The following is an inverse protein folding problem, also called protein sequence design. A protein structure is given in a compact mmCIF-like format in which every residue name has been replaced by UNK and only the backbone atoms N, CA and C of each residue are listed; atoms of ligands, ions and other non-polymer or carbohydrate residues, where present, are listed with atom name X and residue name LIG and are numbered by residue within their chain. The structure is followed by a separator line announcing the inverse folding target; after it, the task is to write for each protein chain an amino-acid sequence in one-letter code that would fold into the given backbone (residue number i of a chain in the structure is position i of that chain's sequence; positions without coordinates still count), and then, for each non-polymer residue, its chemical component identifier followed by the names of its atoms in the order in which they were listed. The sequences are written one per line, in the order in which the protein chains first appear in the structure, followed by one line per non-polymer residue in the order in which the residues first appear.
data_IF_849584071832
#
_entry.id   IF_849584071832
#
_cell.length_a   1.000
_cell.length_b   1.000
_cell.length_c   1.000
_cell.angle_alpha   90.00
_cell.angle_beta   90.00
_cell.angle_gamma   90.00
#
_symmetry.space_group_name_H-M   'P 1'
#
loop_
_entity.id
_entity.type
_entity.pdbx_description
1 polymer ?
#
# COMPACT_ATOMS: atom_id res chain seq x y z
N UNK A 1 24.00 5.67 10.59
CA UNK A 1 24.44 4.46 10.17
C UNK A 1 23.93 3.94 8.50
N UNK A 2 24.58 3.81 7.83
CA UNK A 2 24.32 2.74 6.73
C UNK A 2 24.01 1.74 7.56
N UNK A 3 23.05 0.73 6.86
CA UNK A 3 23.03 -0.86 6.99
C UNK A 3 23.24 -1.97 5.65
N UNK A 4 24.03 -2.58 5.84
CA UNK A 4 23.90 -3.44 4.55
C UNK A 4 22.95 -4.50 4.81
N UNK A 5 22.21 -5.14 3.60
CA UNK A 5 21.16 -6.17 3.40
C UNK A 5 21.95 -7.72 2.80
N UNK A 6 22.34 -8.55 3.22
CA UNK A 6 22.25 -9.41 1.92
C UNK A 6 21.32 -10.04 1.52
N UNK A 7 21.13 -10.13 0.35
CA UNK A 7 20.43 -10.89 -0.32
C UNK A 7 20.62 -12.26 -1.10
N UNK A 8 20.28 -13.67 -0.77
CA UNK A 8 20.18 -14.83 -1.99
C UNK A 8 19.15 -14.90 -2.71
N UNK A 9 19.53 -14.57 -3.84
CA UNK A 9 19.11 -14.59 -5.47
C UNK A 9 19.46 -16.22 -6.04
N UNK A 10 18.32 -16.63 -6.66
CA UNK A 10 18.91 -17.11 -7.90
C UNK A 10 19.35 -16.77 -8.86
N UNK A 11 19.97 -17.18 -9.88
CA UNK A 11 20.66 -16.75 -11.10
C UNK A 11 19.53 -15.98 -11.73
N UNK A 12 18.17 -16.65 -12.24
CA UNK A 12 16.96 -16.39 -12.90
C UNK A 12 16.55 -15.04 -12.09
N UNK A 13 16.05 -14.89 -11.04
CA UNK A 13 15.91 -14.03 -10.43
C UNK A 13 16.81 -12.50 -10.19
N UNK A 14 18.42 -13.27 -10.24
CA UNK A 14 19.15 -11.93 -10.02
C UNK A 14 19.19 -11.25 -11.44
N UNK A 15 19.54 -12.24 -12.60
CA UNK A 15 19.10 -11.57 -14.34
C UNK A 15 17.99 -10.65 -14.30
N UNK A 16 16.74 -11.29 -13.33
CA UNK A 16 15.18 -10.50 -13.96
C UNK A 16 15.42 -8.99 -13.38
N UNK A 17 16.16 -9.17 -12.16
CA UNK A 17 15.92 -7.77 -11.49
C UNK A 17 17.10 -6.83 -11.99
N UNK A 18 18.50 -7.55 -12.44
CA UNK A 18 19.38 -6.65 -12.95
C UNK A 18 18.93 -6.37 -14.36
N UNK A 19 18.35 -6.78 -15.05
CA UNK A 19 17.35 -6.20 -16.26
C UNK A 19 16.61 -5.10 -16.35
N UNK A 20 15.70 -4.98 -15.24
CA UNK A 20 14.84 -4.04 -14.85
C UNK A 20 15.70 -3.14 -14.25
N UNK A 21 16.66 -3.38 -13.40
CA UNK A 21 17.32 -1.90 -12.88
C UNK A 21 18.43 -1.19 -13.99
N UNK A 22 18.82 -2.05 -15.07
CA UNK A 22 19.15 -1.30 -16.31
C UNK A 22 18.23 -0.25 -16.97
N UNK A 23 17.06 -1.52 -17.24
CA UNK A 23 15.89 -0.85 -18.32
C UNK A 23 15.39 1.16 -17.12
N UNK A 24 15.64 0.67 -16.27
CA UNK A 24 15.24 1.95 -15.15
C UNK A 24 16.19 2.92 -15.09
N UNK A 25 17.05 2.68 -15.59
CA UNK A 25 18.85 3.62 -15.55
C UNK A 25 19.08 3.96 -14.05
N UNK A 26 19.33 2.44 -13.25
CA UNK A 26 19.15 2.97 -11.78
C UNK A 26 20.10 1.37 -11.09
N UNK A 27 20.76 1.63 -10.09
CA UNK A 27 21.59 0.25 -9.17
C UNK A 27 20.51 -0.38 -9.05
N UNK A 28 20.84 -2.01 -9.31
CA UNK A 28 20.51 -3.00 -8.56
C UNK A 28 19.58 -2.79 -7.09
N UNK A 29 20.40 -2.13 -6.20
CA UNK A 29 20.18 -1.69 -5.45
C UNK A 29 18.96 -1.11 -4.67
N UNK A 30 19.14 0.37 -5.10
CA UNK A 30 18.27 1.23 -5.20
C UNK A 30 16.87 0.52 -6.19
N UNK A 31 17.01 -0.22 -7.02
CA UNK A 31 15.95 -0.35 -7.77
C UNK A 31 14.98 -1.56 -6.95
N UNK A 32 15.64 -2.60 -6.19
CA UNK A 32 15.32 -3.35 -4.87
C UNK A 32 14.15 -2.42 -3.59
N UNK A 33 15.56 -1.73 -3.19
CA UNK A 33 14.89 -0.88 -2.23
C UNK A 33 13.43 0.26 -3.12
N UNK A 34 13.93 0.52 -3.67
CA UNK A 34 12.13 1.29 -4.38
C UNK A 34 11.19 0.51 -4.78
N UNK A 35 11.41 -1.09 -5.40
CA UNK A 35 9.86 -1.78 -5.19
C UNK A 35 10.05 -2.70 -3.69
N UNK A 36 10.72 -2.61 -2.70
CA UNK A 36 10.08 -3.22 -1.44
C UNK A 36 9.07 -1.59 -0.83
N UNK A 37 9.92 -0.42 -0.70
CA UNK A 37 8.99 0.63 -0.05
C UNK A 37 7.83 0.70 -0.97
N UNK A 38 7.79 0.60 -2.23
CA UNK A 38 6.44 0.79 -3.11
C UNK A 38 5.21 -0.28 -2.63
N UNK A 39 5.95 -1.52 -2.46
CA UNK A 39 5.32 -2.45 -2.17
C UNK A 39 4.39 -2.61 -1.16
N UNK A 40 5.43 -1.89 0.20
CA UNK A 40 4.91 -1.76 1.42
C UNK A 40 3.92 -0.61 1.71
N UNK A 41 4.16 0.45 1.01
CA UNK A 41 3.40 1.50 0.69
C UNK A 41 1.93 0.74 0.06
N UNK A 42 2.15 0.21 -1.00
CA UNK A 42 0.50 0.16 -1.55
C UNK A 42 0.22 -1.11 -0.95
N UNK A 43 0.43 -2.36 0.20
CA UNK A 43 0.25 -3.50 0.13
C UNK A 43 -0.02 -3.87 1.60
N UNK A 44 0.62 -3.02 2.40
CA UNK A 44 1.06 -3.30 4.07
C UNK A 44 0.64 -1.67 4.63
N UNK A 45 0.88 -0.83 4.12
CA UNK A 45 0.33 0.34 4.90
C UNK A 45 -0.84 0.58 4.49
N UNK A 46 -1.65 0.26 5.68
CA UNK A 46 -3.45 0.69 6.01
C UNK A 46 -3.31 2.55 6.21
N UNK A 47 -4.11 3.38 5.86
CA UNK A 47 -3.89 4.71 6.27
C UNK A 47 -2.95 5.08 7.07
N UNK A 48 -1.99 5.84 6.59
CA UNK A 48 -1.00 6.58 7.25
C UNK A 48 -1.38 7.39 8.67
N UNK A 49 -0.40 7.91 9.61
CA UNK A 49 -1.08 8.28 10.97
C UNK A 49 -1.54 10.00 10.29
N UNK A 50 -1.55 10.36 8.80
CA UNK A 50 -2.03 11.78 8.50
C UNK A 50 -3.56 11.94 7.88
N UNK A 51 -3.67 10.64 6.91
CA UNK A 51 -4.51 10.27 6.32
C UNK A 51 -5.72 9.84 7.63
N UNK A 52 -5.43 9.17 8.62
CA UNK A 52 -6.12 8.55 9.69
C UNK A 52 -6.47 9.97 10.78
N UNK A 53 -5.74 10.66 10.76
CA UNK A 53 -5.88 11.82 11.57
C UNK A 53 -6.69 12.36 10.71
N UNK A 54 -6.72 12.77 9.22
CA UNK A 54 -8.14 13.45 8.49
C UNK A 54 -9.54 12.64 8.76
N UNK A 55 -8.68 11.60 8.15
CA UNK A 55 -10.58 10.73 8.24
C UNK A 55 -11.29 11.11 10.05
N UNK A 56 -10.37 11.11 10.84
CA UNK A 56 -10.88 10.88 12.02
C UNK A 56 -11.67 12.37 12.43
N UNK A 57 -10.64 13.36 11.62
CA UNK A 57 -11.12 15.07 12.25
C UNK A 57 -12.10 15.46 10.97
N UNK A 58 -12.66 14.39 9.60
CA UNK A 58 -13.84 14.67 8.96
C UNK A 58 -15.09 14.57 9.45
N UNK A 59 -15.76 15.24 9.73
CA UNK A 59 -17.24 14.93 10.73
C UNK A 59 -17.96 14.08 10.05
N UNK A 60 -18.22 15.55 8.65
CA UNK A 60 -19.19 14.91 7.46
C UNK A 60 -18.76 13.39 6.74
N UNK A 61 -17.74 13.05 6.58
CA UNK A 61 -17.36 11.58 6.64
C UNK A 61 -18.18 10.47 7.73
N UNK A 62 -17.46 11.04 8.73
CA UNK A 62 -17.76 10.18 10.03
C UNK A 62 -19.37 10.09 10.10
N UNK A 63 -20.04 11.25 9.57
CA UNK A 63 -21.71 11.17 10.04
C UNK A 63 -22.28 10.45 9.02
N UNK A 64 -21.39 10.08 7.46
CA UNK A 64 -21.88 9.30 6.78
C UNK A 64 -21.95 8.05 6.97
N UNK A 65 -20.64 7.52 7.51
CA UNK A 65 -20.09 6.23 7.64
C UNK A 65 -21.01 5.80 8.64
N UNK A 66 -21.12 6.34 9.84
CA UNK A 66 -22.52 5.69 11.06
C UNK A 66 -23.76 5.75 10.30
N UNK A 67 -24.10 6.53 9.40
CA UNK A 67 -25.43 6.25 9.02
C UNK A 67 -25.60 5.44 8.12
N UNK A 68 -24.74 5.21 6.89
CA UNK A 68 -24.36 4.00 6.21
C UNK A 68 -24.44 2.23 6.85
N UNK A 69 -23.52 2.00 8.08
CA UNK A 69 -23.84 1.28 8.92
C UNK A 69 -25.20 0.85 9.47
N UNK A 70 -25.77 2.34 10.07
CA UNK A 70 -27.11 1.87 10.66
C UNK A 70 -28.38 1.63 9.08
N UNK A 71 -27.79 2.00 8.22
CA UNK A 71 -28.87 1.38 7.13
C UNK A 71 -28.46 0.18 6.42
N UNK A 72 -27.28 -0.22 6.93
CA UNK A 72 -26.88 -1.79 6.35
C UNK A 72 -27.26 -2.95 7.84
N UNK A 73 -27.34 -2.10 8.85
CA UNK A 73 -27.91 -3.00 9.97
C UNK A 73 -29.42 -3.44 9.83
N UNK A 74 -30.35 -2.06 9.43
CA UNK A 74 -31.73 -2.25 9.62
C UNK A 74 -32.14 -2.63 7.90
N UNK A 75 -31.19 -3.41 7.05
CA UNK A 75 -31.48 -3.72 5.52
C UNK A 75 -32.40 -2.58 5.02
N UNK A 76 -32.02 -1.76 4.91
CA UNK A 76 -32.12 -0.17 4.34
C UNK A 76 -31.29 -0.38 2.93
N UNK A 77 -32.10 -0.01 1.65
CA UNK A 77 -31.28 -0.25 0.39
C UNK A 77 -31.33 -1.75 0.16
N UNK A 78 -31.91 -2.64 0.67
CA UNK A 78 -31.78 -4.13 -0.28
C UNK A 78 -32.68 -4.47 -1.69
N UNK A 79 -31.78 -4.17 -2.46
CA UNK A 79 -32.84 -4.44 -4.06
C UNK A 79 -33.35 -6.11 -3.52
N UNK A 80 -34.68 -5.76 -3.66
CA UNK A 80 -36.24 -6.49 -3.61
C UNK A 80 -36.52 -6.45 -5.35
N UNK A 81 -36.27 -7.71 -5.61
CA UNK A 81 -36.24 -8.90 -6.71
C UNK A 81 -37.83 -8.80 -7.08
#
# INVERSE_FOLDING_TARGET
MPKVVTLRLSDDVYHLFSHYAKDDNRTLSNFIETAAKKYIEQNIEYADEYEMHEIKNNTGLNESLKRGYKDAKNKKGHYIV
#
